data_IF_562913509870
#
_entry.id   IF_562913509870
#
_cell.length_a   1.000
_cell.length_b   1.000
_cell.length_c   1.000
_cell.angle_alpha   90.00
_cell.angle_beta   90.00
_cell.angle_gamma   90.00
#
_symmetry.space_group_name_H-M   'P 1'
#
loop_
_entity.id
_entity.type
_entity.pdbx_description
1 polymer ?
#
# COMPACT_ATOMS: atom_id res chain seq x y z
N UNK A 1 -15.99 2.37 -20.75
CA UNK A 1 -15.80 2.16 -20.41
C UNK A 1 -14.79 1.74 -19.66
N UNK A 2 -14.01 2.00 -19.34
CA UNK A 2 -13.92 0.85 -18.18
C UNK A 2 -13.54 1.67 -17.60
N UNK A 3 -13.78 1.59 -16.40
CA UNK A 3 -13.59 2.20 -14.81
C UNK A 3 -12.81 1.06 -14.23
N UNK A 4 -12.74 1.57 -12.46
CA UNK A 4 -12.41 0.99 -12.04
C UNK A 4 -12.54 -0.82 -12.29
N UNK A 5 -12.20 -1.43 -11.81
CA UNK A 5 -12.91 -2.96 -11.92
C UNK A 5 -13.27 -3.03 -10.46
N UNK A 6 -14.26 -3.77 -10.43
CA UNK A 6 -15.08 -3.93 -9.19
C UNK A 6 -14.37 -4.71 -8.17
N UNK A 7 -12.86 -5.17 -8.31
CA UNK A 7 -12.28 -5.97 -7.75
C UNK A 7 -11.01 -5.21 -7.43
N UNK A 8 -10.98 -3.88 -7.27
CA UNK A 8 -10.24 -2.77 -6.83
C UNK A 8 -10.26 -1.89 -5.84
N UNK A 9 -9.71 -1.79 -5.17
CA UNK A 9 -9.21 -0.68 -4.24
C UNK A 9 -8.74 0.73 -4.45
N UNK A 10 -9.29 1.69 -4.76
CA UNK A 10 -8.97 2.48 -5.13
C UNK A 10 -8.38 3.83 -4.79
N UNK A 11 -7.88 4.92 -4.46
CA UNK A 11 -7.71 5.93 -3.26
C UNK A 11 -6.68 6.75 -4.43
N UNK A 12 -6.98 8.41 -3.75
CA UNK A 12 -5.94 9.29 -4.15
C UNK A 12 -5.97 10.17 -3.08
N UNK A 13 -4.79 10.41 -2.88
CA UNK A 13 -4.34 11.52 -2.06
C UNK A 13 -3.66 13.05 -3.14
N UNK A 14 -3.62 14.11 -1.96
CA UNK A 14 -2.80 15.52 -2.41
C UNK A 14 -2.38 15.58 -1.57
N UNK A 15 -0.93 15.68 -1.85
CA UNK A 15 0.40 15.45 -0.48
C UNK A 15 0.75 17.30 -0.57
N UNK A 16 1.23 17.64 0.39
CA UNK A 16 2.00 18.94 0.32
C UNK A 16 3.32 18.85 0.00
N UNK A 17 3.88 17.47 0.33
CA UNK A 17 5.61 16.64 0.39
C UNK A 17 6.11 17.01 -1.52
N UNK A 18 6.96 17.12 -1.39
CA UNK A 18 7.47 16.80 -2.71
C UNK A 18 7.31 15.27 -3.33
N UNK A 19 7.84 14.56 -4.65
CA UNK A 19 7.71 13.42 -4.78
C UNK A 19 8.81 12.65 -4.13
N UNK A 20 9.99 13.46 -3.79
CA UNK A 20 10.87 12.76 -3.50
C UNK A 20 10.82 12.75 -2.00
N UNK A 21 10.20 12.94 -1.02
CA UNK A 21 10.27 12.62 -0.10
C UNK A 21 9.09 12.01 0.18
N UNK A 22 7.94 11.67 -0.28
CA UNK A 22 6.88 10.99 -0.79
C UNK A 22 7.49 9.59 -1.16
N UNK A 23 8.22 9.25 -1.99
CA UNK A 23 9.01 8.19 -2.55
C UNK A 23 9.80 7.56 -1.29
N UNK A 24 10.42 8.77 -0.48
CA UNK A 24 11.53 7.79 0.86
C UNK A 24 10.55 7.11 1.62
N UNK A 25 9.13 8.03 2.03
CA UNK A 25 8.08 7.41 2.83
C UNK A 25 7.88 5.79 2.14
N UNK A 26 7.50 5.66 0.99
CA UNK A 26 7.33 4.22 0.67
C UNK A 26 8.35 3.28 0.45
N UNK A 27 9.46 4.13 0.54
CA UNK A 27 10.83 2.63 0.06
C UNK A 27 12.02 2.53 1.26
N UNK A 28 11.22 3.50 2.70
CA UNK A 28 12.39 3.33 3.63
C UNK A 28 11.88 2.09 5.07
N UNK A 29 11.94 0.82 4.74
CA UNK A 29 12.02 0.15 6.17
C UNK A 29 11.28 0.67 6.99
N UNK A 30 12.01 1.36 7.61
CA UNK A 30 11.71 2.25 9.02
C UNK A 30 10.58 2.88 8.82
N UNK A 31 10.24 3.72 8.13
CA UNK A 31 9.43 4.42 7.66
C UNK A 31 8.01 3.89 7.30
N UNK A 32 7.82 2.86 6.42
CA UNK A 32 7.05 1.63 6.00
C UNK A 32 6.32 1.13 7.66
N UNK A 33 7.41 0.62 7.83
CA UNK A 33 6.61 -0.02 9.35
C UNK A 33 5.70 0.91 10.48
N UNK A 34 5.69 2.14 10.30
CA UNK A 34 5.56 3.21 10.92
C UNK A 34 4.09 3.55 10.56
N UNK A 35 3.66 3.49 9.12
CA UNK A 35 2.49 3.83 8.27
C UNK A 35 1.99 2.40 8.10
N UNK A 36 2.51 1.44 7.84
CA UNK A 36 2.16 -0.12 7.49
C UNK A 36 2.29 -0.72 8.41
N UNK A 37 3.39 -1.80 8.21
CA UNK A 37 3.72 -2.93 9.30
C UNK A 37 4.70 -3.03 9.09
N UNK A 38 5.59 -3.81 9.76
CA UNK A 38 7.09 -4.00 10.14
C UNK A 38 7.40 -5.29 8.72
N UNK A 39 8.93 -4.79 8.26
CA UNK A 39 8.81 -5.53 7.24
C UNK A 39 10.63 -5.33 6.67
N UNK A 40 10.70 -6.36 5.12
CA UNK A 40 11.83 -5.98 5.04
C UNK A 40 12.59 -5.73 3.82
N UNK A 41 11.39 -5.17 3.24
CA UNK A 41 11.39 -4.24 2.04
C UNK A 41 13.03 -3.97 1.59
N UNK A 42 13.60 -3.71 -0.08
CA UNK A 42 14.26 -3.04 -0.38
C UNK A 42 13.88 -2.34 -2.22
N UNK A 43 13.87 -1.10 -1.83
CA UNK A 43 13.91 -0.61 -3.25
C UNK A 43 14.38 -1.40 -4.63
N UNK A 44 14.19 -2.14 -4.67
CA UNK A 44 15.04 -3.12 -5.95
C UNK A 44 14.07 -4.39 -7.07
N UNK A 45 14.04 -4.33 -8.09
CA UNK A 45 13.04 -4.89 -8.67
C UNK A 45 13.56 -6.08 -8.66
N UNK A 46 12.61 -6.94 -8.70
CA UNK A 46 12.33 -8.50 -8.43
C UNK A 46 12.91 -8.61 -6.56
N UNK A 47 13.08 -8.29 -5.81
CA UNK A 47 13.25 -7.91 -4.23
C UNK A 47 11.75 -9.04 -3.37
N UNK A 48 12.09 -9.93 -3.25
CA UNK A 48 11.08 -10.32 -2.23
C UNK A 48 11.20 -10.13 -0.58
N UNK A 49 9.91 -9.57 -0.02
CA UNK A 49 9.78 -8.91 1.04
C UNK A 49 8.73 -9.88 1.39
N UNK A 50 8.32 -9.27 2.91
CA UNK A 50 7.09 -9.59 3.74
C UNK A 50 6.65 -8.44 4.63
N UNK A 51 5.25 -8.19 4.89
CA UNK A 51 4.61 -7.41 5.94
C UNK A 51 4.19 -8.48 6.85
N UNK A 52 4.33 -8.14 8.30
CA UNK A 52 3.81 -9.23 9.42
C UNK A 52 2.73 -8.24 10.36
N UNK A 53 1.54 -8.44 9.50
CA UNK A 53 0.23 -7.85 10.49
C UNK A 53 0.74 -8.44 11.54
N UNK A 54 0.15 -7.58 12.83
CA UNK A 54 0.29 -7.98 14.03
C UNK A 54 -1.04 -8.59 14.29
N UNK A 55 -1.47 -9.97 15.49
CA UNK A 55 -2.26 -10.32 15.75
C UNK A 55 -2.87 -9.18 16.92
N UNK A 56 -5.04 -9.40 16.25
CA UNK A 56 -5.46 -9.00 17.13
C UNK A 56 -6.12 -9.76 18.07
N UNK A 57 -5.44 -9.89 19.06
CA UNK A 57 -6.41 -10.97 19.78
C UNK A 57 -8.15 -10.33 20.15
N UNK A 58 -7.90 -9.32 20.62
CA UNK A 58 -9.86 -9.05 20.71
C UNK A 58 -10.44 -9.36 19.84
N UNK A 59 -9.83 -9.39 18.34
CA UNK A 59 -10.75 -9.54 17.12
C UNK A 59 -10.59 -11.44 16.98
N UNK A 60 -10.12 -11.94 17.39
CA UNK A 60 -9.47 -13.42 17.22
C UNK A 60 -8.99 -13.39 16.05
N UNK A 61 -7.72 -12.52 15.80
CA UNK A 61 -6.78 -12.18 14.59
C UNK A 61 -5.41 -12.56 15.01
N UNK A 62 -5.04 -14.26 14.86
CA UNK A 62 -4.01 -14.08 14.92
C UNK A 62 -2.62 -13.71 14.04
N UNK A 63 -2.64 -12.63 13.06
CA UNK A 63 -1.50 -12.10 12.62
C UNK A 63 -1.68 -12.92 10.93
N UNK A 64 -0.60 -12.10 10.40
CA UNK A 64 -0.72 -12.47 9.13
C UNK A 64 0.77 -11.93 8.36
N UNK A 65 1.57 -13.15 7.81
CA UNK A 65 2.50 -12.79 6.66
C UNK A 65 2.07 -12.47 5.77
N UNK A 66 2.25 -11.02 4.95
CA UNK A 66 2.00 -10.70 3.32
C UNK A 66 3.42 -10.99 2.68
N UNK A 67 3.11 -12.07 1.62
CA UNK A 67 4.06 -11.83 0.43
C UNK A 67 3.96 -11.19 -0.40
N UNK A 68 5.67 -10.55 -1.12
CA UNK A 68 5.42 -9.25 -1.77
C UNK A 68 6.65 -9.68 -2.69
N UNK A 69 6.60 -9.16 -3.33
CA UNK A 69 7.16 -9.01 -4.89
C UNK A 69 7.65 -7.61 -5.35
N UNK A 70 8.66 -7.03 -5.17
CA UNK A 70 8.97 -5.72 -6.14
C UNK A 70 8.47 -5.56 -7.64
N UNK A 71 7.68 -5.11 -8.44
CA UNK A 71 7.40 -6.03 -10.09
C UNK A 71 8.14 -4.53 -10.88
N UNK A 72 7.74 -3.16 -10.23
CA UNK A 72 8.25 -1.83 -10.73
C UNK A 72 8.61 -1.50 -9.73
N UNK A 73 9.75 -0.73 -10.17
CA UNK A 73 10.42 0.55 -8.76
C UNK A 73 11.05 1.31 -9.59
N UNK A 74 10.63 2.57 -9.99
CA UNK A 74 10.83 3.89 -10.97
C UNK A 74 10.59 4.84 -9.86
N UNK A 75 11.92 5.21 -9.62
CA UNK A 75 11.83 6.30 -8.32
C UNK A 75 11.81 7.68 -9.01
N UNK A 76 10.92 8.89 -8.93
CA UNK A 76 10.15 9.06 -7.40
C UNK A 76 8.81 8.44 -8.02
N UNK A 77 8.43 7.81 -9.50
CA UNK A 77 7.20 7.97 -9.90
C UNK A 77 6.45 6.74 -9.48
N UNK A 78 6.87 5.76 -9.74
CA UNK A 78 6.11 4.95 -9.75
C UNK A 78 6.53 3.01 -8.96
N UNK A 79 5.68 2.45 -8.21
CA UNK A 79 6.25 1.80 -7.08
C UNK A 79 4.62 0.18 -7.24
N UNK A 80 5.69 -0.39 -7.45
CA UNK A 80 4.15 -1.88 -7.76
C UNK A 80 4.81 -3.14 -6.95
N UNK A 81 3.98 -3.65 -6.34
CA UNK A 81 4.78 -5.20 -6.04
C UNK A 81 3.50 -5.54 -5.82
N UNK A 82 3.69 -7.21 -5.78
CA UNK A 82 2.43 -7.97 -5.22
C UNK A 82 2.13 -8.50 -4.00
N UNK A 83 1.31 -8.76 -3.71
CA UNK A 83 0.49 -8.78 -2.31
C UNK A 83 -0.26 -10.21 -2.42
N UNK A 84 0.10 -11.37 -1.34
CA UNK A 84 -0.18 -12.63 -1.56
C UNK A 84 -0.54 -12.90 0.17
N UNK A 85 -1.66 -13.03 0.41
CA UNK A 85 -2.12 -13.31 1.71
C UNK A 85 -2.88 -14.71 1.79
N UNK A 86 -3.21 -15.11 0.56
CA UNK A 86 -4.02 -15.98 0.83
C UNK A 86 -5.31 -15.81 -0.09
N UNK A 87 -6.25 -17.01 -0.47
CA UNK A 87 -7.57 -16.77 -0.82
C UNK A 87 -7.56 -15.76 -1.76
N UNK A 88 -8.82 -14.96 -1.52
CA UNK A 88 -9.27 -13.70 -2.16
C UNK A 88 -7.64 -12.85 -2.78
N UNK A 89 -7.19 -12.84 -1.59
CA UNK A 89 -5.49 -11.91 -1.61
C UNK A 89 -4.78 -12.27 -2.01
N UNK A 90 -4.90 -13.44 -2.99
CA UNK A 90 -4.10 -14.17 -3.43
C UNK A 90 -3.50 -13.49 -4.67
N UNK A 91 -1.60 -13.02 -4.98
CA UNK A 91 -1.49 -12.44 -6.47
C UNK A 91 -2.16 -11.59 -6.75
N UNK A 92 -2.40 -10.83 -5.78
CA UNK A 92 -3.03 -8.87 -5.87
C UNK A 92 -1.77 -8.34 -6.06
N UNK A 93 -2.06 -7.34 -6.47
CA UNK A 93 -1.01 -6.04 -6.89
C UNK A 93 -1.31 -5.08 -6.32
N UNK A 94 0.02 -3.94 -5.79
CA UNK A 94 -0.23 -2.82 -4.88
C UNK A 94 0.42 -1.98 -5.85
N UNK A 95 -0.09 -0.70 -6.24
CA UNK A 95 0.71 -0.21 -7.13
C UNK A 95 0.83 1.53 -6.49
N UNK A 96 1.42 2.62 -6.49
CA UNK A 96 1.77 3.64 -6.29
C UNK A 96 1.93 4.53 -7.02
N UNK A 97 1.67 5.24 -7.76
CA UNK A 97 2.04 6.29 -8.63
C UNK A 97 1.98 7.81 -8.13
N UNK A 98 2.80 8.62 -8.34
CA UNK A 98 3.38 9.63 -8.10
C UNK A 98 3.40 10.86 -8.82
N UNK A 99 2.41 11.55 -8.95
CA UNK A 99 2.72 12.95 -10.09
C UNK A 99 3.03 14.43 -9.17
N UNK A 100 3.62 15.70 -10.07
CA UNK A 100 3.61 16.87 -9.81
C UNK A 100 2.55 17.09 -9.78
N UNK A 101 1.86 17.76 -8.05
CA UNK A 101 0.64 18.67 -8.26
C UNK A 101 0.96 19.58 -7.49
N UNK A 102 1.09 20.92 -8.12
CA UNK A 102 1.12 22.33 -7.39
C UNK A 102 2.58 22.43 -6.53
N UNK A 103 3.03 22.94 -5.71
CA UNK A 103 4.36 22.24 -4.86
C UNK A 103 4.68 20.77 -4.32
N UNK A 104 3.33 19.98 -4.40
CA UNK A 104 3.77 18.94 -3.88
C UNK A 104 2.97 17.48 -4.68
N UNK A 105 2.47 16.96 -4.30
CA UNK A 105 2.05 15.68 -5.03
C UNK A 105 0.80 14.81 -4.82
N UNK A 106 0.88 13.95 -6.10
CA UNK A 106 -0.86 13.53 -6.47
C UNK A 106 -0.20 12.19 -6.28
N UNK A 107 -0.47 11.54 -5.50
CA UNK A 107 -0.48 9.88 -4.99
C UNK A 107 -1.42 9.00 -5.58
N UNK A 108 -2.06 8.44 -6.41
CA UNK A 108 -2.85 7.22 -6.67
C UNK A 108 -2.23 6.30 -6.14
N UNK A 109 -3.25 5.50 -5.64
CA UNK A 109 -2.62 4.16 -5.04
C UNK A 109 -4.13 3.02 -5.83
N UNK A 110 -3.58 1.95 -6.03
CA UNK A 110 -4.17 0.80 -6.22
C UNK A 110 -4.11 -0.54 -5.54
N UNK A 111 -5.21 -1.36 -5.25
CA UNK A 111 -4.95 -2.64 -4.93
C UNK A 111 -6.01 -3.37 -5.66
N UNK A 112 -5.29 -3.90 -6.41
CA UNK A 112 -6.33 -4.79 -7.25
C UNK A 112 -6.38 -6.09 -7.95
N UNK A 113 -6.97 -6.63 -8.04
CA UNK A 113 -6.70 -8.28 -8.49
C UNK A 113 -7.60 -9.05 -7.48
N UNK A 114 -8.30 -8.93 -6.39
CA UNK A 114 -8.86 -9.38 -5.77
C UNK A 114 -10.49 -10.58 -5.88
N UNK A 115 -10.22 -11.90 -6.06
CA UNK A 115 -10.64 -12.59 -6.24
C UNK A 115 -11.76 -13.09 -5.72
N UNK A 116 -12.87 -12.39 -6.19
CA UNK A 116 -14.02 -12.68 -5.55
C UNK A 116 -15.24 -13.39 -5.58
N UNK A 117 -14.52 -14.40 -6.41
CA UNK A 117 -15.46 -15.96 -6.22
C UNK A 117 -14.87 -16.80 -5.53
N UNK A 118 -14.39 -16.04 -4.60
CA UNK A 118 -13.56 -16.75 -3.45
C UNK A 118 -14.43 -16.71 -2.14
N UNK A 119 -14.77 -17.82 -1.39
CA UNK A 119 -15.63 -17.29 -0.42
C UNK A 119 -14.77 -16.03 0.80
N UNK A 120 -15.78 -15.55 0.98
CA UNK A 120 -15.56 -13.94 1.63
C UNK A 120 -14.48 -13.04 0.62
N UNK A 121 -14.55 -13.07 -0.06
CA UNK A 121 -13.92 -11.94 -1.15
C UNK A 121 -14.47 -10.68 -0.95
N UNK A 122 -16.05 -10.98 -1.41
CA UNK A 122 -16.17 -9.09 -1.39
C UNK A 122 -16.08 -8.77 0.23
N UNK A 123 -15.98 -8.98 1.00
CA UNK A 123 -15.28 -8.56 2.50
C UNK A 123 -14.05 -8.92 2.65
N UNK A 124 -13.16 -9.26 1.84
CA UNK A 124 -11.96 -8.93 1.98
C UNK A 124 -11.72 -7.79 1.05
N UNK A 125 -12.11 -7.68 -0.24
CA UNK A 125 -12.35 -6.31 -0.64
C UNK A 125 -12.00 -5.04 0.11
N UNK A 126 -13.85 -5.11 0.95
CA UNK A 126 -14.02 -3.84 1.54
C UNK A 126 -13.73 -3.67 2.74
N UNK A 127 -12.49 -5.14 3.69
CA UNK A 127 -11.69 -4.70 4.51
C UNK A 127 -10.59 -3.67 3.99
N UNK A 128 -9.93 -4.53 2.81
CA UNK A 128 -8.87 -3.91 2.10
C UNK A 128 -9.09 -2.37 2.39
N UNK A 129 -10.32 -2.04 1.69
CA UNK A 129 -10.44 -0.33 1.24
C UNK A 129 -10.64 0.43 2.69
N UNK A 130 -10.69 -0.01 4.05
CA UNK A 130 -10.90 0.17 5.44
C UNK A 130 -9.49 0.45 5.43
N UNK A 131 -8.89 -0.87 5.46
CA UNK A 131 -7.23 -0.84 5.88
C UNK A 131 -6.35 -0.13 5.52
N UNK A 132 -6.62 0.63 3.84
CA UNK A 132 -5.36 1.26 2.77
C UNK A 132 -6.29 2.62 3.12
N UNK A 133 -7.27 3.06 3.63
CA UNK A 133 -8.01 4.67 4.05
C UNK A 133 -7.05 4.78 5.43
N UNK A 134 -7.18 3.67 6.20
CA UNK A 134 -6.40 4.34 7.45
C UNK A 134 -4.94 4.29 7.53
N UNK A 135 -3.94 3.50 7.09
CA UNK A 135 -2.83 3.89 6.13
C UNK A 135 -2.42 4.66 5.67
N UNK A 136 -3.04 5.01 5.00
CA UNK A 136 -2.62 6.22 3.84
C UNK A 136 -2.75 7.66 4.71
N UNK A 137 -3.83 7.45 5.27
CA UNK A 137 -4.36 8.70 6.57
C UNK A 137 -2.90 8.57 7.53
N UNK A 138 -2.59 7.67 7.82
CA UNK A 138 -1.14 7.91 8.63
C UNK A 138 -0.02 8.12 8.13
N UNK A 139 -0.21 7.85 6.31
CA UNK A 139 1.21 7.92 5.79
C UNK A 139 1.38 10.03 5.77
N UNK A 140 0.31 10.35 5.28
CA UNK A 140 -0.49 11.85 5.39
C UNK A 140 0.31 12.32 6.52
N UNK A 141 -0.61 12.38 7.90
CA UNK A 141 0.46 12.47 9.24
C UNK A 141 1.59 12.29 9.15
N UNK A 142 2.17 11.68 9.43
CA UNK A 142 3.78 11.20 9.25
C UNK A 142 4.48 12.10 8.27
N UNK A 143 4.33 12.13 7.23
CA UNK A 143 4.64 13.65 6.32
C UNK A 143 4.65 14.47 6.99
N UNK A 144 3.12 14.95 6.90
CA UNK A 144 2.86 16.48 7.91
C UNK A 144 4.42 16.82 9.43
N UNK A 145 4.13 15.41 10.00
CA UNK A 145 5.16 15.88 11.01
C UNK A 145 6.48 15.85 10.24
N UNK A 146 7.24 15.14 9.46
CA UNK A 146 8.45 15.42 8.95
C UNK A 146 8.83 16.76 8.36
N UNK A 147 7.64 17.67 7.45
CA UNK A 147 8.31 19.08 7.20
C UNK A 147 8.38 19.77 8.37
N UNK A 148 8.12 19.45 9.97
CA UNK A 148 8.01 20.64 11.00
C UNK A 148 9.57 20.30 11.06
N UNK A 149 10.09 22.01 11.49
CA UNK A 149 11.40 22.56 11.51
C UNK A 149 12.19 21.73 12.96
#
# INVERSE_FOLDING_TARGET
MATNPSNTVYKELLLPQPREQVWRALTTPETLARWMYPNDFEPRLGHRFTFQVPAKPEAEFPGLTVRCEVLECEPPQRLVFSWSAGGAVEDTRVSFQLSPHEAGTRLLFEHSGFDLSQPFGRQALKGAGYGWGAMLDALSTLLNESVKP
#
